data_IF_368884862940
#
_entry.id   IF_368884862940
#
_cell.length_a   1.000
_cell.length_b   1.000
_cell.length_c   1.000
_cell.angle_alpha   90.00
_cell.angle_beta   90.00
_cell.angle_gamma   90.00
#
_symmetry.space_group_name_H-M   'P 1'
#
loop_
_entity.id
_entity.type
_entity.pdbx_description
1 polymer ?
#
# COMPACT_ATOMS: atom_id res chain seq x y z
N UNK A 1 15.95 2.01 -9.02
CA UNK A 1 15.79 1.35 -7.59
C UNK A 1 14.47 0.47 -7.87
N UNK A 2 14.22 -0.28 -6.53
CA UNK A 2 13.12 -1.07 -6.89
C UNK A 2 11.97 -0.58 -6.40
N UNK A 3 11.82 0.26 -5.92
CA UNK A 3 10.40 0.98 -4.69
C UNK A 3 10.50 2.46 -5.54
N UNK A 4 9.24 3.34 -6.36
CA UNK A 4 9.79 4.55 -6.63
C UNK A 4 8.63 5.29 -5.59
N UNK A 5 9.30 6.51 -5.22
CA UNK A 5 8.10 7.22 -3.81
C UNK A 5 7.92 8.57 -4.65
N UNK A 6 6.58 8.88 -4.66
CA UNK A 6 5.83 9.87 -4.81
C UNK A 6 5.14 10.50 -4.02
N UNK A 7 5.22 11.66 -3.81
CA UNK A 7 4.51 12.56 -2.69
C UNK A 7 3.66 13.12 -3.14
N UNK A 8 2.84 13.23 -2.92
CA UNK A 8 1.86 14.23 -3.59
C UNK A 8 0.89 14.92 -1.98
N UNK A 9 -0.03 15.93 -2.66
CA UNK A 9 -0.84 16.71 -1.07
C UNK A 9 -1.53 15.28 -0.22
N UNK A 10 -1.38 14.93 0.61
CA UNK A 10 -1.84 14.22 1.54
C UNK A 10 -1.75 12.52 1.59
N UNK A 11 -1.23 12.39 0.49
CA UNK A 11 -0.99 10.86 0.07
C UNK A 11 0.80 10.98 -0.55
N UNK A 12 1.07 9.74 0.07
CA UNK A 12 2.45 9.35 -0.75
C UNK A 12 2.26 8.27 -1.53
N UNK A 13 2.61 7.61 -2.65
CA UNK A 13 2.62 6.73 -3.40
C UNK A 13 4.13 6.22 -3.82
N UNK A 14 3.73 4.99 -3.47
CA UNK A 14 4.85 4.17 -3.24
C UNK A 14 4.67 2.80 -4.45
N UNK A 15 5.35 3.03 -5.37
CA UNK A 15 5.26 2.06 -6.69
C UNK A 15 6.38 0.75 -6.92
N UNK A 16 5.80 -0.31 -6.47
CA UNK A 16 6.76 -1.24 -6.81
C UNK A 16 6.93 -1.65 -8.32
N UNK A 17 8.61 -1.74 -8.40
CA UNK A 17 9.39 -2.29 -9.85
C UNK A 17 9.67 -3.39 -10.07
N UNK A 18 9.57 -4.00 -8.77
CA UNK A 18 9.63 -5.09 -8.85
C UNK A 18 8.97 -6.51 -9.34
N UNK A 19 9.22 -7.67 -10.55
CA UNK A 19 8.11 -8.65 -10.81
C UNK A 19 8.20 -9.06 -9.56
N UNK A 20 8.71 -9.91 -8.71
CA UNK A 20 8.68 -10.50 -7.31
C UNK A 20 8.23 -9.73 -6.24
N UNK A 21 7.67 -9.83 -5.56
CA UNK A 21 7.30 -9.13 -4.24
C UNK A 21 7.73 -10.74 -3.07
N UNK A 22 8.91 -10.97 -2.89
CA UNK A 22 9.23 -12.40 -2.44
C UNK A 22 10.66 -12.15 -1.07
N UNK A 23 10.70 -12.72 -0.37
CA UNK A 23 11.44 -12.42 1.25
C UNK A 23 12.94 -11.94 1.10
N UNK A 24 13.17 -12.09 -0.57
CA UNK A 24 14.71 -11.12 -1.12
C UNK A 24 14.06 -9.52 -1.20
N UNK A 25 12.82 -9.30 -1.50
CA UNK A 25 12.67 -7.78 -1.87
C UNK A 25 11.50 -7.22 -0.66
N UNK A 26 11.00 -7.92 0.18
CA UNK A 26 9.91 -7.85 1.33
C UNK A 26 10.91 -6.63 2.18
N UNK A 27 11.98 -7.12 2.71
CA UNK A 27 12.83 -6.01 3.30
C UNK A 27 12.92 -5.01 3.12
N UNK A 28 13.44 -5.04 1.83
CA UNK A 28 13.46 -3.01 1.46
C UNK A 28 12.02 -2.54 1.47
N UNK A 29 11.33 -2.75 0.86
CA UNK A 29 9.80 -2.76 1.04
C UNK A 29 9.63 -1.88 2.46
N UNK A 30 9.58 -2.88 3.17
CA UNK A 30 9.28 -2.66 4.86
C UNK A 30 10.16 -1.14 5.24
N UNK A 31 11.42 -1.30 4.86
CA UNK A 31 12.06 -0.25 5.58
C UNK A 31 11.81 0.88 4.66
N UNK A 32 10.95 0.97 2.98
CA UNK A 32 10.79 1.98 2.29
C UNK A 32 9.73 2.48 3.18
N UNK A 33 8.57 1.96 3.37
CA UNK A 33 7.14 1.88 3.97
C UNK A 33 7.74 2.91 5.56
N UNK A 34 8.35 2.28 6.46
CA UNK A 34 9.22 2.70 8.10
C UNK A 34 9.44 4.21 7.51
N UNK A 35 10.33 3.88 6.77
CA UNK A 35 10.61 5.52 6.60
C UNK A 35 10.02 6.54 6.47
N UNK A 36 9.37 6.45 4.77
CA UNK A 36 8.20 7.17 4.80
C UNK A 36 7.04 7.84 5.56
N UNK A 37 6.77 6.99 6.80
CA UNK A 37 5.52 6.96 7.53
C UNK A 37 6.27 7.93 8.93
N UNK A 38 7.83 7.48 9.03
CA UNK A 38 8.55 8.00 10.12
C UNK A 38 8.32 9.54 9.28
N UNK A 39 8.56 10.32 7.75
CA UNK A 39 8.81 11.40 7.23
C UNK A 39 7.45 12.42 7.64
N UNK A 40 6.45 11.44 7.94
CA UNK A 40 5.06 11.97 8.25
C UNK A 40 4.40 11.72 6.95
N UNK A 41 4.67 10.58 6.02
CA UNK A 41 3.35 10.29 5.76
C UNK A 41 2.27 9.14 6.33
N UNK A 42 1.35 9.56 6.63
CA UNK A 42 -0.36 8.95 7.20
C UNK A 42 -0.58 7.93 6.21
N UNK A 43 -0.66 8.49 4.52
CA UNK A 43 -1.71 7.93 4.23
C UNK A 43 -0.87 7.59 2.82
N UNK A 44 -1.00 5.99 2.37
CA UNK A 44 -0.22 5.70 1.58
C UNK A 44 -0.65 5.04 0.49
N UNK A 45 -0.40 5.09 -0.57
CA UNK A 45 -0.79 4.17 -1.79
C UNK A 45 0.25 3.09 -2.00
N UNK A 46 -0.12 1.99 -2.06
CA UNK A 46 0.95 0.87 -2.70
C UNK A 46 0.52 0.48 -4.11
N UNK A 47 1.36 1.01 -5.22
CA UNK A 47 0.90 0.48 -6.73
C UNK A 47 1.55 -1.01 -6.89
N UNK A 48 0.92 -1.88 -6.81
CA UNK A 48 1.59 -3.19 -7.43
C UNK A 48 1.09 -3.66 -8.75
N UNK A 49 1.44 -2.71 -9.69
CA UNK A 49 0.78 -2.87 -11.00
C UNK A 49 1.91 -3.88 -11.91
N UNK A 50 3.51 -3.16 -11.63
CA UNK A 50 4.06 -4.14 -12.04
C UNK A 50 4.77 -5.48 -11.52
N UNK A 51 3.94 -5.74 -10.33
CA UNK A 51 4.41 -6.77 -9.70
C UNK A 51 3.62 -7.68 -9.81
N UNK A 52 4.18 -8.48 -10.51
CA UNK A 52 3.64 -10.84 -11.16
C UNK A 52 3.06 -11.14 -9.61
N UNK A 53 3.82 -11.11 -9.09
CA UNK A 53 3.73 -12.23 -8.29
C UNK A 53 4.20 -12.04 -6.68
N UNK A 54 3.69 -12.35 -5.66
CA UNK A 54 4.39 -11.96 -4.56
C UNK A 54 3.91 -13.02 -3.64
N UNK A 55 4.43 -13.42 -2.12
CA UNK A 55 4.44 -14.51 -1.56
C UNK A 55 3.93 -14.11 0.08
N UNK A 56 4.00 -14.66 0.59
CA UNK A 56 3.67 -14.57 2.18
C UNK A 56 4.92 -13.39 2.90
N UNK A 57 5.89 -13.74 2.63
CA UNK A 57 7.10 -12.40 2.91
C UNK A 57 6.39 -11.11 2.20
N UNK A 58 6.38 -10.96 1.05
CA UNK A 58 5.48 -9.96 0.43
C UNK A 58 4.44 -9.17 0.98
N UNK A 59 3.19 -10.11 1.34
CA UNK A 59 1.77 -9.79 1.92
C UNK A 59 2.68 -9.73 3.11
N UNK A 60 3.32 -10.04 4.16
CA UNK A 60 3.56 -9.33 5.51
C UNK A 60 4.15 -8.18 5.54
N UNK A 61 4.79 -7.57 4.26
CA UNK A 61 5.01 -6.39 4.33
C UNK A 61 4.17 -5.09 4.05
N UNK A 62 3.16 -6.01 2.99
CA UNK A 62 1.70 -5.03 2.66
C UNK A 62 1.09 -4.65 4.05
N UNK A 63 0.90 -5.86 5.43
CA UNK A 63 0.07 -5.42 6.09
C UNK A 63 1.32 -4.70 7.59
N UNK A 64 2.76 -4.48 7.05
CA UNK A 64 3.12 -3.78 8.12
C UNK A 64 2.66 -2.10 7.50
N UNK A 65 2.55 -1.78 6.45
CA UNK A 65 2.01 -0.68 5.54
C UNK A 65 0.73 0.10 6.28
N UNK A 66 -0.17 -1.80 6.12
CA UNK A 66 -1.48 -1.09 6.56
C UNK A 66 -1.49 -0.81 8.14
N UNK A 67 -0.65 -1.13 8.63
CA UNK A 67 -0.24 -1.05 10.17
C UNK A 67 -0.27 -0.02 10.70
N UNK A 68 1.14 0.33 9.99
CA UNK A 68 1.67 2.05 10.03
C UNK A 68 0.80 3.09 9.63
N UNK A 69 0.09 2.84 8.71
CA UNK A 69 -1.10 4.18 7.95
C UNK A 69 -1.97 4.48 9.49
N UNK A 70 -2.71 2.75 9.84
CA UNK A 70 -3.74 3.59 10.65
C UNK A 70 -3.33 3.47 12.22
N UNK A 71 -2.01 3.64 12.37
CA UNK A 71 -1.33 3.84 13.30
C UNK A 71 -1.14 5.51 13.74
N UNK A 72 -0.97 5.55 12.65
CA UNK A 72 -0.90 7.22 12.44
C UNK A 72 -1.89 7.72 11.82
N UNK A 73 -3.26 7.11 11.89
CA UNK A 73 -4.67 7.84 11.95
C UNK A 73 -4.82 7.94 10.63
N UNK A 74 -4.37 7.38 9.72
CA UNK A 74 -3.96 7.47 8.01
C UNK A 74 -4.83 6.37 6.99
N UNK A 75 -4.83 6.43 5.88
CA UNK A 75 -5.14 5.60 5.03
C UNK A 75 -4.34 4.19 4.04
N UNK A 76 -4.02 3.43 3.97
CA UNK A 76 -3.59 2.58 3.43
C UNK A 76 -4.63 1.68 2.07
N UNK A 77 -3.82 1.86 1.00
CA UNK A 77 -4.76 1.06 -0.26
C UNK A 77 -3.86 0.52 -1.10
N UNK A 78 -4.41 -0.41 -1.37
CA UNK A 78 -3.91 -0.75 -2.66
C UNK A 78 -4.16 -0.76 -3.70
N UNK A 79 -3.47 -1.07 -4.78
CA UNK A 79 -3.99 -0.57 -6.32
C UNK A 79 -3.14 -1.09 -7.25
N UNK A 80 -3.93 -1.83 -8.64
CA UNK A 80 -3.10 -2.37 -9.59
C UNK A 80 -2.71 -4.14 -9.63
N UNK A 81 -3.86 -3.97 -8.70
CA UNK A 81 -2.83 -5.77 -8.34
C UNK A 81 -2.91 -6.79 -9.38
N UNK A 82 -2.60 -7.77 -9.88
CA UNK A 82 -2.04 -8.54 -10.94
C UNK A 82 -2.85 -9.73 -10.36
N UNK A 83 -3.71 -10.68 -11.37
CA UNK A 83 -4.63 -11.95 -10.79
C UNK A 83 -3.67 -12.66 -9.93
N UNK A 84 -2.37 -13.20 -9.76
CA UNK A 84 -2.23 -14.12 -8.68
C UNK A 84 -1.75 -12.90 -7.63
N UNK A 85 -1.32 -12.05 -7.67
CA UNK A 85 -1.72 -11.25 -6.30
C UNK A 85 -2.72 -10.93 -5.66
N UNK A 86 -3.69 -10.73 -6.68
CA UNK A 86 -5.18 -10.45 -5.71
C UNK A 86 -5.97 -11.42 -5.27
N UNK A 87 -5.45 -13.16 -6.22
CA UNK A 87 -5.74 -14.53 -5.38
C UNK A 87 -4.59 -14.79 -4.21
N UNK A 88 -3.83 -14.23 -4.19
CA UNK A 88 -3.01 -14.53 -2.87
C UNK A 88 -3.61 -13.85 -1.97
N UNK A 89 -4.32 -12.46 -2.16
CA UNK A 89 -4.99 -11.37 -1.12
C UNK A 89 -5.92 -12.06 -0.47
N UNK A 90 -6.92 -12.89 -1.51
CA UNK A 90 -8.33 -13.40 -1.26
C UNK A 90 -8.24 -14.41 -0.20
N UNK A 91 -7.48 -15.58 -1.30
CA UNK A 91 -7.11 -16.51 -0.15
C UNK A 91 -6.66 -16.62 0.95
N UNK A 92 -5.82 -15.59 1.38
CA UNK A 92 -5.65 -15.18 2.57
C UNK A 92 -6.44 -14.52 3.61
N UNK A 93 -7.62 -14.00 2.72
CA UNK A 93 -8.88 -13.16 3.68
C UNK A 93 -8.44 -12.17 3.92
N UNK A 94 -7.65 -11.52 3.03
CA UNK A 94 -6.91 -9.60 3.49
C UNK A 94 -7.82 -8.85 2.90
N UNK A 95 -8.88 -9.54 1.94
CA UNK A 95 -9.51 -8.55 1.44
C UNK A 95 -10.29 -8.07 2.15
N UNK A 96 -10.98 -8.43 2.73
CA UNK A 96 -11.88 -7.76 4.23
C UNK A 96 -11.18 -6.79 4.79
N UNK A 97 -9.80 -6.91 5.00
CA UNK A 97 -8.87 -5.78 5.97
C UNK A 97 -8.56 -4.88 5.51
N UNK A 98 -7.95 -4.95 3.79
CA UNK A 98 -7.15 -3.94 3.27
C UNK A 98 -8.41 -3.12 1.71
N UNK A 99 -8.18 -2.00 1.73
CA UNK A 99 -8.46 -1.68 0.58
C UNK A 99 -8.09 -1.40 -0.35
N UNK A 100 -8.52 -1.84 -1.51
CA UNK A 100 -7.96 -2.42 -2.84
C UNK A 100 -9.01 -1.45 -3.92
N UNK A 101 -8.31 -0.65 -4.69
CA UNK A 101 -8.83 -0.36 -6.26
C UNK A 101 -7.88 -0.90 -7.40
N UNK A 102 -8.54 -0.52 -8.65
CA UNK A 102 -8.70 -0.85 -10.07
C UNK A 102 -7.21 0.16 -9.98
N UNK A 103 -6.64 1.07 -10.00
CA UNK A 103 -6.22 2.12 -10.67
C UNK A 103 -5.65 3.33 -9.69
N UNK A 104 -4.36 3.87 -9.30
CA UNK A 104 -3.64 4.61 -8.52
C UNK A 104 -4.51 5.81 -8.60
N UNK A 105 -4.92 6.29 -9.69
CA UNK A 105 -6.65 7.48 -9.35
C UNK A 105 -7.93 7.19 -8.60
N UNK A 106 -8.24 6.31 -9.01
CA UNK A 106 -9.00 5.70 -7.52
C UNK A 106 -8.35 5.28 -6.16
N UNK A 107 -7.15 5.04 -5.77
CA UNK A 107 -6.50 4.98 -4.51
C UNK A 107 -6.75 6.31 -4.16
N UNK A 108 -6.31 7.07 -4.88
CA UNK A 108 -5.82 8.75 -4.21
C UNK A 108 -7.33 8.89 -3.86
N UNK A 109 -8.40 9.33 -4.92
CA UNK A 109 -9.41 9.29 -4.45
C UNK A 109 -10.07 8.66 -3.10
N UNK A 110 -9.77 7.93 -3.24
CA UNK A 110 -10.56 7.02 -1.75
C UNK A 110 -9.54 7.74 -0.43
N UNK A 111 -8.31 7.96 -0.78
CA UNK A 111 -7.42 8.47 0.38
C UNK A 111 -8.32 9.96 0.99
N UNK A 112 -8.72 10.50 -0.27
CA UNK A 112 -9.30 11.80 0.03
C UNK A 112 -10.43 11.70 0.83
N UNK A 113 -11.14 10.70 0.03
CA UNK A 113 -12.29 10.74 0.60
C UNK A 113 -12.26 10.40 2.25
N UNK A 114 -11.46 9.76 2.30
CA UNK A 114 -11.26 9.05 3.81
C UNK A 114 -10.60 9.99 5.12
N UNK A 115 -10.40 11.17 3.95
CA UNK A 115 -9.33 12.05 4.81
C UNK A 115 -10.62 13.06 5.46
N UNK A 116 -11.21 13.34 4.44
CA UNK A 116 -12.55 13.99 4.58
C UNK A 116 -13.75 13.15 5.56
N UNK A 117 -13.94 12.44 5.69
CA UNK A 117 -14.71 11.72 6.24
C UNK A 117 -14.23 11.53 8.04
N UNK A 118 -12.89 11.48 8.29
CA UNK A 118 -11.89 12.19 9.68
C UNK A 118 -12.10 13.86 9.79
N UNK A 119 -11.81 14.29 9.09
CA UNK A 119 -12.01 15.82 9.43
C UNK A 119 -13.87 15.87 9.86
N UNK A 120 -14.57 15.54 9.13
CA UNK A 120 -16.27 15.57 9.53
C UNK A 120 -16.70 14.96 11.06
N UNK A 121 -15.71 13.38 11.49
CA UNK A 121 -15.71 12.84 13.13
C UNK A 121 -15.09 13.81 13.97
N UNK A 122 -13.93 14.69 13.72
CA UNK A 122 -13.54 15.30 14.73
C UNK A 122 -14.06 17.00 14.85
#
# INVERSE_FOLDING_TARGET
MNFEIEQRDKVTIVKSKVDKLDALQAPELKSELVLVNKGGAKNIVLDLTDTRYCDSSGLSAVLVANRLCRDSNGSFVLCGLQPTVEKLITISQLDSVLKITPTVNEAVDLVYMDEVERDLEN
#
